data_IF_970281364109
#
_entry.id   IF_970281364109
#
_cell.length_a   1.000
_cell.length_b   1.000
_cell.length_c   1.000
_cell.angle_alpha   90.00
_cell.angle_beta   90.00
_cell.angle_gamma   90.00
#
_symmetry.space_group_name_H-M   'P 1'
#
loop_
_entity.id
_entity.type
_entity.pdbx_description
1 polymer ?
#
# COMPACT_ATOMS: atom_id res chain seq x y z
N UNK A 1 2.63 4.20 24.39
CA UNK A 1 3.04 3.65 23.35
C UNK A 1 2.77 5.16 22.34
N UNK A 2 4.05 5.16 21.53
CA UNK A 2 4.21 6.30 20.65
C UNK A 2 3.48 6.49 19.38
N UNK A 3 2.50 6.86 19.04
CA UNK A 3 2.08 7.01 17.74
C UNK A 3 3.15 7.61 16.70
N UNK A 4 4.09 7.41 15.46
CA UNK A 4 4.62 7.58 14.73
C UNK A 4 3.72 7.01 13.45
N UNK A 5 4.17 8.90 12.71
CA UNK A 5 3.47 8.61 11.28
C UNK A 5 4.02 9.05 10.59
N UNK A 6 4.09 7.85 9.40
CA UNK A 6 4.95 7.78 8.58
C UNK A 6 4.80 7.60 7.47
N UNK A 7 5.08 8.30 6.19
CA UNK A 7 4.75 8.63 5.03
C UNK A 7 5.03 7.10 4.14
N UNK A 8 3.60 7.34 3.32
CA UNK A 8 3.86 5.95 2.76
C UNK A 8 4.45 5.97 1.59
N UNK A 9 5.39 6.44 1.11
CA UNK A 9 6.28 6.41 0.26
C UNK A 9 7.84 5.83 0.75
N UNK A 10 7.58 5.82 2.73
CA UNK A 10 8.70 5.37 3.02
C UNK A 10 8.60 3.79 3.72
N UNK A 11 7.04 3.41 3.39
CA UNK A 11 6.99 1.75 3.12
C UNK A 11 6.82 1.07 2.18
N UNK A 12 8.05 0.67 2.40
CA UNK A 12 8.52 -0.74 1.28
C UNK A 12 7.72 -1.95 1.57
N UNK A 13 7.12 -2.82 0.59
CA UNK A 13 6.42 -3.93 0.36
C UNK A 13 7.81 -4.85 0.66
N UNK A 14 7.35 -6.21 1.20
CA UNK A 14 8.87 -7.27 1.51
C UNK A 14 9.04 -7.89 0.34
N UNK A 15 9.95 -7.80 -0.27
CA UNK A 15 9.79 -8.52 -1.93
C UNK A 15 10.32 -9.96 -1.29
N UNK A 16 10.79 -10.50 0.06
CA UNK A 16 10.87 -12.28 0.15
C UNK A 16 9.68 -12.77 1.18
N UNK A 17 8.71 -11.95 0.41
CA UNK A 17 7.24 -12.50 1.05
C UNK A 17 6.87 -13.67 1.14
N UNK A 18 6.92 -14.41 1.84
CA UNK A 18 6.50 -16.13 1.05
C UNK A 18 5.43 -16.56 0.71
N UNK A 19 4.26 -15.47 0.56
CA UNK A 19 2.92 -15.93 -0.08
C UNK A 19 3.16 -15.32 -1.75
N UNK A 20 4.74 -15.26 -2.20
CA UNK A 20 4.72 -14.89 -3.71
C UNK A 20 5.66 -16.08 -4.07
N UNK A 21 4.82 -16.56 -5.21
CA UNK A 21 5.17 -18.01 -6.00
C UNK A 21 6.60 -17.75 -6.84
N UNK A 22 6.89 -16.75 -6.47
CA UNK A 22 8.55 -16.32 -7.28
C UNK A 22 9.11 -15.19 -7.00
N UNK A 23 10.61 -15.18 -6.85
CA UNK A 23 11.19 -14.34 -6.36
C UNK A 23 10.78 -13.01 -6.85
N UNK A 24 10.62 -11.66 -6.46
CA UNK A 24 10.63 -10.75 -6.82
C UNK A 24 11.82 -9.47 -6.59
N UNK A 25 12.05 -8.80 -7.28
CA UNK A 25 13.29 -8.21 -7.56
C UNK A 25 13.00 -6.41 -7.26
N UNK A 26 11.81 -6.40 -7.43
CA UNK A 26 11.64 -4.73 -7.39
C UNK A 26 9.75 -4.70 -6.61
N UNK A 27 9.51 -3.13 -6.41
CA UNK A 27 8.31 -2.88 -5.53
C UNK A 27 7.18 -3.30 -6.41
N UNK A 28 7.30 -2.29 -7.78
CA UNK A 28 6.64 -2.32 -8.76
C UNK A 28 5.96 -3.68 -9.24
N UNK A 29 6.52 -4.73 -9.08
CA UNK A 29 6.41 -6.51 -9.45
C UNK A 29 5.84 -6.84 -8.23
N UNK A 30 6.04 -6.61 -6.59
CA UNK A 30 5.52 -6.68 -5.47
C UNK A 30 4.23 -6.32 -5.68
N UNK A 31 3.91 -5.15 -6.15
CA UNK A 31 2.64 -4.59 -6.25
C UNK A 31 1.91 -5.54 -7.15
N UNK A 32 2.04 -5.92 -8.35
CA UNK A 32 1.68 -6.60 -9.33
C UNK A 32 1.24 -7.84 -8.93
N UNK A 33 1.78 -8.31 -8.03
CA UNK A 33 1.95 -9.73 -8.05
C UNK A 33 0.91 -9.99 -6.76
N UNK A 34 1.06 -8.92 -6.23
CA UNK A 34 -0.02 -8.93 -5.20
C UNK A 34 -1.30 -8.75 -5.58
N UNK A 35 -1.56 -7.99 -6.50
CA UNK A 35 -2.54 -7.95 -7.59
C UNK A 35 -3.19 -9.32 -7.95
N UNK A 36 -2.21 -10.01 -8.82
CA UNK A 36 -2.53 -11.04 -9.43
C UNK A 36 -3.25 -12.03 -8.44
N UNK A 37 -2.71 -12.36 -6.90
CA UNK A 37 -2.91 -13.51 -6.10
C UNK A 37 -4.31 -12.54 -5.50
N UNK A 38 -4.12 -11.04 -5.01
CA UNK A 38 -5.48 -11.08 -4.39
C UNK A 38 -5.98 -9.48 -4.49
N UNK A 39 -6.26 -9.70 -5.74
CA UNK A 39 -6.93 -8.52 -6.54
C UNK A 39 -8.20 -7.87 -5.97
N UNK A 40 -9.22 -8.92 -5.40
CA UNK A 40 -10.82 -8.62 -5.38
C UNK A 40 -10.34 -7.97 -3.68
N UNK A 41 -9.42 -8.54 -3.30
CA UNK A 41 -9.48 -8.26 -1.40
C UNK A 41 -9.12 -6.92 -1.21
N UNK A 42 -7.71 -6.48 -2.02
CA UNK A 42 -7.32 -4.83 -2.53
C UNK A 42 -8.19 -4.12 -2.96
N UNK A 43 -9.13 -4.88 -4.26
CA UNK A 43 -9.93 -3.41 -4.27
C UNK A 43 -10.92 -3.37 -3.36
N UNK A 44 -11.98 -4.13 -2.72
CA UNK A 44 -12.72 -4.10 -1.61
C UNK A 44 -11.97 -3.15 -0.56
N UNK A 45 -10.77 -3.65 0.40
CA UNK A 45 -9.81 -2.67 0.90
C UNK A 45 -9.88 -1.19 0.82
N UNK A 46 -9.56 -0.98 -0.67
CA UNK A 46 -9.39 -0.19 -1.23
C UNK A 46 -10.69 1.15 -1.17
N UNK A 47 -11.78 0.41 -1.25
CA UNK A 47 -13.13 1.35 -1.65
C UNK A 47 -13.28 1.34 0.37
N UNK A 48 -13.41 0.47 0.89
CA UNK A 48 -13.62 0.95 2.24
C UNK A 48 -12.86 2.02 2.90
N UNK A 49 -10.97 1.99 2.21
CA UNK A 49 -10.18 3.27 2.82
C UNK A 49 -11.19 4.63 2.15
N UNK A 50 -11.44 4.61 1.11
CA UNK A 50 -11.66 5.88 0.61
C UNK A 50 -13.20 6.26 1.15
N UNK A 51 -14.09 5.34 1.38
CA UNK A 51 -15.55 5.56 2.02
C UNK A 51 -15.21 6.12 3.59
N UNK A 52 -13.97 5.04 4.58
CA UNK A 52 -14.37 4.99 5.69
C UNK A 52 -13.25 5.71 6.28
N UNK A 53 -12.15 6.19 5.57
CA UNK A 53 -10.46 6.45 6.04
C UNK A 53 -10.20 5.19 6.50
N UNK A 54 -8.89 5.07 6.96
CA UNK A 54 -8.30 4.42 7.34
C UNK A 54 -8.25 3.77 9.07
N UNK A 55 -8.62 2.49 9.26
CA UNK A 55 -9.05 2.10 10.68
C UNK A 55 -7.54 2.29 11.67
N UNK A 56 -7.88 3.14 12.57
CA UNK A 56 -6.57 2.93 13.27
C UNK A 56 -6.31 1.65 14.47
N UNK A 57 -7.48 1.25 14.26
CA UNK A 57 -7.23 -0.04 15.36
C UNK A 57 -6.72 -1.49 14.85
N UNK A 58 -5.94 -1.15 13.40
CA UNK A 58 -5.03 -2.26 12.81
C UNK A 58 -4.03 -1.85 12.56
N UNK A 59 -3.53 -2.27 12.64
CA UNK A 59 -1.48 -1.86 13.02
C UNK A 59 -0.66 -2.91 12.38
N UNK A 60 0.40 -1.84 11.96
CA UNK A 60 1.23 -2.43 10.32
C UNK A 60 2.12 -2.73 11.26
N UNK A 61 2.59 -3.49 11.20
CA UNK A 61 4.59 -4.44 11.26
C UNK A 61 5.04 -3.89 10.72
N UNK A 62 6.07 -3.10 10.86
CA UNK A 62 7.39 -2.65 9.93
C UNK A 62 8.89 -3.09 10.77
N UNK A 63 9.46 -3.63 9.88
CA UNK A 63 11.09 -3.62 10.16
C UNK A 63 11.51 -2.42 9.90
N UNK A 64 12.82 -1.39 10.68
CA UNK A 64 13.50 -0.64 10.05
C UNK A 64 14.19 -1.21 8.90
N UNK A 65 14.44 -0.50 7.51
CA UNK A 65 15.29 -0.73 6.66
C UNK A 65 16.41 -0.21 7.17
N UNK A 66 17.38 -0.19 5.76
CA UNK A 66 18.25 1.00 5.62
C UNK A 66 18.03 2.31 5.69
N UNK A 67 19.05 2.91 6.83
CA UNK A 67 19.46 4.53 6.88
C UNK A 67 20.34 5.06 5.86
N UNK A 68 19.52 5.38 4.63
CA UNK A 68 20.49 6.57 3.84
C UNK A 68 20.19 7.64 4.42
N UNK A 69 21.31 8.68 3.55
CA UNK A 69 21.57 9.70 4.54
C UNK A 69 20.33 10.88 4.69
N UNK A 70 19.51 10.99 4.06
CA UNK A 70 18.18 11.53 3.62
C UNK A 70 16.36 10.82 4.36
N UNK A 71 16.11 9.54 4.46
CA UNK A 71 15.09 8.91 4.69
C UNK A 71 15.31 7.08 5.40
N UNK A 72 14.73 7.22 6.28
CA UNK A 72 14.41 5.84 6.92
C UNK A 72 13.41 5.38 6.06
N UNK A 73 13.72 3.98 5.60
CA UNK A 73 12.58 3.04 5.13
C UNK A 73 12.34 2.35 5.77
N UNK A 74 11.13 1.41 5.60
CA UNK A 74 10.20 0.41 6.46
C UNK A 74 9.45 -0.45 5.53
N UNK A 75 10.46 -1.50 5.88
CA UNK A 75 10.20 -2.72 5.49
C UNK A 75 8.71 -3.74 6.24
N UNK A 76 7.78 -3.78 4.94
CA UNK A 76 6.10 -4.27 6.10
C UNK A 76 6.26 -5.83 5.83
N UNK A 77 5.85 -5.94 7.43
CA UNK A 77 6.37 -7.83 7.49
C UNK A 77 4.91 -8.25 7.81
N UNK A 78 3.55 -7.56 8.30
CA UNK A 78 2.76 -7.70 8.33
C UNK A 78 1.67 -6.25 8.00
N UNK A 79 0.64 -6.34 7.17
CA UNK A 79 -0.22 -5.50 6.42
C UNK A 79 0.23 -5.46 5.12
N UNK A 80 0.42 -5.86 4.06
CA UNK A 80 1.10 -5.90 2.77
C UNK A 80 -0.02 -5.63 2.04
N UNK A 81 -1.61 -6.12 1.73
CA UNK A 81 -2.23 -5.62 1.40
C UNK A 81 -2.82 -3.89 1.45
N UNK A 82 -2.93 -3.99 2.39
CA UNK A 82 -3.37 -2.31 3.30
C UNK A 82 -2.46 -1.30 2.54
N UNK A 83 -1.11 -1.70 2.41
CA UNK A 83 -0.16 -0.88 1.89
C UNK A 83 0.40 -1.14 0.20
N UNK A 84 -0.84 -1.82 -0.29
CA UNK A 84 -0.55 -2.02 -2.17
C UNK A 84 -2.00 -1.39 -1.88
N UNK A 85 -3.12 -1.29 -1.36
CA UNK A 85 -4.50 -0.21 -1.50
C UNK A 85 -3.55 1.36 -1.70
N UNK A 86 -3.38 1.50 -0.54
CA UNK A 86 -2.77 2.75 -0.29
C UNK A 86 -1.63 3.13 -1.34
N UNK A 87 -0.74 2.61 -1.47
CA UNK A 87 -0.15 3.28 -2.95
C UNK A 87 -0.83 3.17 -4.03
N UNK A 88 -1.53 2.21 -4.50
CA UNK A 88 -2.22 2.41 -5.52
C UNK A 88 -3.64 3.61 -5.30
N UNK A 89 -4.32 3.44 -4.27
CA UNK A 89 -5.12 4.72 -3.95
C UNK A 89 -4.18 6.07 -4.42
N UNK A 90 -2.88 6.42 -4.13
CA UNK A 90 -1.84 7.55 -4.10
C UNK A 90 -1.24 7.35 -5.74
N UNK A 91 -1.29 6.32 -6.28
CA UNK A 91 -0.42 6.34 -7.51
C UNK A 91 -1.00 5.23 -8.44
N UNK A 92 -1.98 4.64 -9.10
CA UNK A 92 -2.98 3.93 -10.07
C UNK A 92 -2.14 3.30 -10.69
N UNK A 93 -0.60 4.00 -11.29
CA UNK A 93 0.02 3.50 -12.53
C UNK A 93 1.25 2.94 -12.06
N UNK A 94 1.09 2.59 -10.69
CA UNK A 94 1.84 1.63 -9.86
C UNK A 94 1.63 0.17 -10.76
N UNK A 95 0.49 0.05 -10.76
CA UNK A 95 -0.23 -1.52 -11.73
C UNK A 95 0.29 -1.07 -12.97
N UNK A 96 0.34 -2.72 -13.65
CA UNK A 96 0.81 -2.65 -15.24
C UNK A 96 -0.38 -2.83 -15.60
N UNK A 97 -1.59 -3.24 -15.23
CA UNK A 97 -2.54 -3.79 -15.75
C UNK A 97 -3.81 -1.97 -15.53
N UNK A 98 -4.06 -1.77 -16.86
CA UNK A 98 -4.74 -0.84 -17.51
C UNK A 98 -6.22 -0.97 -16.47
N UNK A 99 -6.77 -2.43 -16.53
CA UNK A 99 -8.16 -2.80 -16.20
C UNK A 99 -7.97 -2.08 -14.49
N UNK A 100 -6.98 -2.44 -13.46
CA UNK A 100 -6.50 -2.40 -12.36
C UNK A 100 -6.43 -0.40 -12.20
N UNK A 101 -5.84 0.01 -13.14
CA UNK A 101 -5.89 1.39 -13.16
C UNK A 101 -7.16 2.21 -13.54
N UNK A 102 -7.70 1.71 -14.21
CA UNK A 102 -9.02 2.23 -14.48
C UNK A 102 -10.09 2.31 -13.55
N UNK A 103 -9.95 0.96 -12.81
CA UNK A 103 -10.97 0.51 -11.62
C UNK A 103 -10.76 1.61 -10.35
N UNK A 104 -9.41 2.03 -10.13
CA UNK A 104 -8.56 2.60 -8.99
C UNK A 104 -9.07 4.00 -9.43
N UNK A 105 -8.73 4.51 -10.53
CA UNK A 105 -9.08 5.83 -10.86
C UNK A 105 -10.35 6.12 -11.21
N UNK A 106 -11.35 5.07 -10.99
CA UNK A 106 -12.90 5.21 -10.47
C UNK A 106 -12.93 5.27 -8.75
N UNK A 107 -12.76 4.74 -8.17
CA UNK A 107 -12.37 4.52 -6.66
C UNK A 107 -12.50 6.08 -6.43
N UNK A 108 -11.16 6.28 -6.71
CA UNK A 108 -10.52 8.15 -6.17
C UNK A 108 -11.49 9.10 -6.56
N UNK A 109 -12.24 8.43 -7.87
CA UNK A 109 -13.10 9.38 -8.28
C UNK A 109 -14.92 10.05 -7.36
N UNK A 110 -15.04 8.56 -6.66
CA UNK A 110 -16.29 8.24 -5.85
C UNK A 110 -16.20 9.40 -4.62
N UNK A 111 -14.73 9.20 -4.24
CA UNK A 111 -14.66 10.35 -2.84
C UNK A 111 -12.85 11.33 -2.76
N UNK A 112 -13.14 12.03 -3.82
CA UNK A 112 -11.99 12.90 -3.59
C UNK A 112 -11.29 13.34 -2.39
N UNK A 113 -11.69 13.54 -1.50
CA UNK A 113 -11.12 14.37 -0.13
C UNK A 113 -10.62 13.22 0.50
N UNK A 114 -10.72 12.33 0.15
CA UNK A 114 -9.45 10.94 0.88
C UNK A 114 -8.58 10.64 0.28
N UNK A 115 -8.06 11.05 -0.71
CA UNK A 115 -6.81 11.03 -1.71
C UNK A 115 -5.80 11.76 -0.47
N UNK A 116 -5.84 12.58 0.26
CA UNK A 116 -5.11 14.29 0.77
C UNK A 116 -5.00 13.90 1.86
N UNK A 117 -5.91 12.66 2.58
CA UNK A 117 -5.47 12.39 4.08
C UNK A 117 -4.89 10.88 4.08
N UNK A 118 -4.60 10.45 3.02
CA UNK A 118 -3.81 9.00 3.32
C UNK A 118 -2.82 9.23 2.92
N UNK A 119 -2.01 10.08 2.89
CA UNK A 119 -0.34 10.29 2.62
C UNK A 119 0.27 9.40 3.77
N UNK A 120 -0.15 9.54 5.25
CA UNK A 120 0.17 9.31 6.35
C UNK A 120 -0.47 8.07 6.64
N UNK A 121 0.48 7.10 6.98
CA UNK A 121 0.15 6.41 8.09
C UNK A 121 0.19 6.06 9.86
N UNK A 122 -0.53 5.74 10.17
CA UNK A 122 -0.10 5.47 11.76
C UNK A 122 0.31 4.46 12.30
N UNK A 123 1.17 4.07 13.13
CA UNK A 123 2.13 2.88 14.03
C UNK A 123 2.45 3.22 14.80
#
# INVERSE_FOLDING_TARGET
>A
MKIDTIHISNLLLDLDNPRFPRIVESQREAINLMLEIQSDKIESLSRDIVEHGLDPSERLIVFKGDVSDDETSFIVAEGNRRITALKLLNEPELSDNDKVITRFKKILQSNPETTRRNRLCYF
#
